data_IF_510246883481
#
_entry.id   IF_510246883481
#
_cell.length_a   1.000
_cell.length_b   1.000
_cell.length_c   1.000
_cell.angle_alpha   90.00
_cell.angle_beta   90.00
_cell.angle_gamma   90.00
#
_symmetry.space_group_name_H-M   'P 1'
#
loop_
_entity.id
_entity.type
_entity.pdbx_description
1 polymer ?
#
# COMPACT_ATOMS: atom_id res chain seq x y z
N UNK A 1 -20.26 21.75 4.69
CA UNK A 1 -19.16 23.08 4.56
C UNK A 1 -18.10 22.23 4.73
N UNK A 2 -17.00 21.42 4.21
CA UNK A 2 -16.22 20.35 4.41
C UNK A 2 -14.80 21.18 4.21
N UNK A 3 -14.17 21.53 5.66
CA UNK A 3 -12.58 21.61 5.52
C UNK A 3 -11.94 20.63 5.59
N UNK A 4 -11.23 21.24 4.28
CA UNK A 4 -9.67 20.12 3.84
C UNK A 4 -9.18 20.39 5.01
N UNK A 5 -8.92 19.14 5.41
CA UNK A 5 -7.19 19.29 6.44
C UNK A 5 -5.72 20.14 5.55
N UNK A 6 -5.29 20.87 6.56
CA UNK A 6 -4.30 20.89 5.86
C UNK A 6 -3.33 20.25 6.03
N UNK A 7 -2.74 19.62 5.63
CA UNK A 7 -1.65 19.00 5.58
C UNK A 7 -0.18 19.87 5.96
N UNK A 8 -0.05 20.29 6.86
CA UNK A 8 1.45 21.12 7.88
C UNK A 8 2.46 19.64 7.69
N UNK A 9 3.10 19.64 6.56
CA UNK A 9 4.12 19.33 6.15
C UNK A 9 5.39 19.55 6.72
N UNK A 10 5.70 19.06 8.05
CA UNK A 10 7.12 19.10 8.40
C UNK A 10 8.25 18.18 7.80
N UNK A 11 8.79 19.14 7.07
CA UNK A 11 9.74 18.59 6.16
C UNK A 11 11.28 17.84 7.39
N UNK A 12 11.03 16.78 7.60
CA UNK A 12 12.04 16.18 8.61
C UNK A 12 13.08 16.01 7.39
N UNK A 13 14.57 16.29 7.08
CA UNK A 13 15.58 15.81 6.60
C UNK A 13 16.26 14.72 7.39
N UNK A 14 16.24 13.14 7.24
CA UNK A 14 16.40 12.54 7.70
C UNK A 14 17.87 11.65 7.56
N UNK A 15 19.12 11.25 8.55
CA UNK A 15 20.15 10.73 7.78
C UNK A 15 20.55 10.01 6.77
N UNK A 16 21.49 10.22 6.23
CA UNK A 16 21.93 9.45 4.88
C UNK A 16 22.45 7.74 5.95
N UNK A 17 21.41 6.66 5.58
CA UNK A 17 21.83 5.43 5.88
C UNK A 17 22.63 4.47 4.65
N UNK A 18 23.40 3.89 5.40
CA UNK A 18 24.40 2.96 4.85
C UNK A 18 24.07 2.62 3.83
N UNK A 19 25.36 1.94 2.53
CA UNK A 19 24.97 1.46 1.59
C UNK A 19 24.83 0.10 1.85
N UNK A 20 23.28 -0.71 1.34
CA UNK A 20 22.99 -1.79 1.09
C UNK A 20 23.42 -2.24 0.01
N UNK A 21 24.23 -3.52 -0.21
CA UNK A 21 24.46 -4.10 -1.20
C UNK A 21 23.18 -5.50 -0.55
N UNK A 22 22.37 -5.36 -1.60
CA UNK A 22 20.75 -5.96 -1.32
C UNK A 22 20.47 -6.68 -2.42
N UNK A 23 20.19 -8.13 -2.51
CA UNK A 23 19.90 -8.46 -3.90
C UNK A 23 18.16 -8.23 -3.71
N UNK A 24 17.26 -7.94 -2.89
CA UNK A 24 16.26 -7.50 -2.89
C UNK A 24 15.96 -6.48 -1.77
N UNK A 25 14.74 -5.73 -1.94
CA UNK A 25 14.28 -4.05 -1.39
C UNK A 25 12.68 -4.44 -1.35
N UNK A 26 12.15 -5.20 0.03
CA UNK A 26 11.13 -5.29 0.02
C UNK A 26 10.19 -3.87 0.66
N UNK A 27 9.25 -3.66 1.04
CA UNK A 27 8.15 -2.58 1.60
C UNK A 27 6.92 -3.64 2.28
N UNK A 28 6.67 -3.82 3.24
CA UNK A 28 5.99 -4.73 4.26
C UNK A 28 4.82 -3.22 4.92
N UNK A 29 3.48 -3.93 4.93
CA UNK A 29 2.88 -3.31 6.27
C UNK A 29 2.23 -3.93 6.56
N UNK A 30 1.84 -4.01 7.92
CA UNK A 30 1.09 -4.93 9.04
C UNK A 30 0.56 -3.49 10.09
N UNK A 31 -0.86 -4.02 10.11
CA UNK A 31 -1.70 -3.01 10.58
C UNK A 31 -2.72 -4.02 12.03
N UNK A 32 -2.66 -3.36 12.73
CA UNK A 32 -3.31 -3.95 13.96
C UNK A 32 -4.75 -3.45 13.82
N UNK A 33 -5.59 -4.32 13.69
CA UNK A 33 -7.07 -4.71 14.04
C UNK A 33 -7.91 -3.29 14.85
N UNK A 34 -7.43 -2.19 15.31
CA UNK A 34 -8.02 -1.47 15.66
C UNK A 34 -7.16 -0.10 15.50
N UNK A 35 -6.26 -0.34 14.95
CA UNK A 35 -5.33 1.21 14.61
C UNK A 35 -6.12 1.06 12.78
N UNK A 36 -6.70 1.66 12.23
CA UNK A 36 -6.92 1.49 10.97
C UNK A 36 -6.20 2.72 10.30
N UNK A 37 -5.22 2.55 9.52
CA UNK A 37 -4.19 3.40 8.51
C UNK A 37 -4.15 3.76 6.97
N UNK A 38 -3.64 4.64 6.83
CA UNK A 38 -3.54 4.72 5.30
C UNK A 38 -1.92 4.34 5.47
N UNK A 39 -1.34 3.98 4.43
CA UNK A 39 -0.06 3.91 4.52
C UNK A 39 0.91 4.27 2.93
N UNK A 40 1.61 5.31 2.83
CA UNK A 40 1.64 5.49 1.49
C UNK A 40 3.52 5.08 1.28
N UNK A 41 3.71 4.40 0.21
CA UNK A 41 5.47 5.02 -0.26
C UNK A 41 5.24 5.28 -1.58
N UNK A 42 6.16 6.49 -1.84
CA UNK A 42 6.61 6.87 -2.93
C UNK A 42 8.44 6.31 -3.40
N UNK A 43 9.09 5.87 -3.90
CA UNK A 43 10.01 5.14 -4.42
C UNK A 43 10.71 6.42 -5.92
N UNK A 44 11.35 6.94 -5.40
CA UNK A 44 11.96 7.95 -6.67
C UNK A 44 11.40 9.07 -7.38
N UNK A 45 10.49 9.41 -6.42
CA UNK A 45 9.17 10.49 -7.17
C UNK A 45 7.62 9.44 -7.80
N UNK A 46 7.68 8.27 -7.77
CA UNK A 46 6.84 6.99 -8.34
C UNK A 46 6.00 6.59 -7.16
N UNK A 47 5.02 6.66 -6.73
CA UNK A 47 4.09 5.85 -5.97
C UNK A 47 4.05 4.68 -6.14
N UNK A 48 4.34 3.64 -5.58
CA UNK A 48 4.80 2.19 -5.27
C UNK A 48 3.89 1.77 -4.29
N UNK A 49 3.48 1.98 -3.03
CA UNK A 49 2.44 1.32 -2.41
C UNK A 49 1.27 2.00 -1.98
N UNK A 50 0.35 1.48 -1.59
CA UNK A 50 -1.37 2.30 -1.45
C UNK A 50 -1.54 1.44 -0.11
N UNK A 51 -1.58 0.96 1.09
CA UNK A 51 -1.99 0.29 2.02
C UNK A 51 -3.13 0.76 2.91
N UNK A 52 -4.16 0.01 2.90
CA UNK A 52 -5.03 0.62 3.69
C UNK A 52 -5.67 -0.45 4.92
N UNK A 53 -5.65 -0.44 6.02
CA UNK A 53 -5.96 -1.30 6.71
C UNK A 53 -6.22 -2.74 6.49
N UNK A 54 -5.30 -3.20 6.03
CA UNK A 54 -4.47 -4.53 5.87
C UNK A 54 -3.11 -4.70 5.41
N UNK A 55 -2.73 -6.17 5.77
CA UNK A 55 -1.38 -6.56 5.27
C UNK A 55 -1.12 -6.60 4.27
N UNK A 56 0.50 -5.78 3.90
CA UNK A 56 0.47 -6.04 2.39
C UNK A 56 2.19 -6.57 2.37
N UNK A 57 2.29 -6.87 1.10
CA UNK A 57 4.19 -6.73 1.01
C UNK A 57 4.21 -6.74 -0.29
N UNK A 58 5.52 -5.42 -1.16
CA UNK A 58 5.80 -5.52 -2.28
C UNK A 58 7.27 -5.50 -2.14
N UNK A 59 7.78 -6.59 -3.20
CA UNK A 59 9.06 -6.13 -3.83
C UNK A 59 8.99 -4.99 -4.68
N UNK A 60 9.96 -3.93 -4.31
CA UNK A 60 10.42 -2.95 -5.23
C UNK A 60 11.70 -3.00 -5.62
N UNK A 61 12.40 -3.97 -5.56
CA UNK A 61 13.83 -4.47 -6.39
C UNK A 61 14.05 -3.61 -8.01
N UNK A 62 13.07 -3.80 -8.68
CA UNK A 62 12.78 -3.22 -9.60
C UNK A 62 12.86 -1.73 -10.07
N UNK A 63 12.08 -1.16 -8.86
CA UNK A 63 12.31 0.19 -9.18
C UNK A 63 13.11 1.23 -8.48
N UNK A 64 14.55 0.06 -7.40
CA UNK A 64 15.35 0.92 -6.69
C UNK A 64 16.33 1.05 -8.22
N UNK A 65 17.47 2.15 -8.24
CA UNK A 65 18.17 2.11 -9.45
C UNK A 65 19.58 2.08 -8.13
N UNK A 66 20.84 1.99 -9.21
CA UNK A 66 21.87 1.88 -8.70
C UNK A 66 22.44 3.55 -8.52
N UNK A 67 22.87 3.42 -6.75
CA UNK A 67 23.83 4.81 -6.30
C UNK A 67 21.96 5.48 -5.66
N UNK A 68 22.08 6.87 -5.74
CA UNK A 68 20.79 7.26 -4.97
C UNK A 68 19.93 6.82 -4.94
N UNK A 69 18.96 6.47 -4.09
CA UNK A 69 17.32 6.53 -3.84
C UNK A 69 16.74 7.39 -2.90
N UNK A 70 15.23 7.71 -3.18
CA UNK A 70 14.82 8.24 -2.16
C UNK A 70 13.54 7.59 -2.05
N UNK A 71 12.53 7.41 -0.65
CA UNK A 71 11.68 6.52 0.08
C UNK A 71 11.32 7.55 0.30
N UNK A 72 10.14 8.09 0.01
CA UNK A 72 8.89 9.09 1.04
C UNK A 72 7.79 8.20 0.94
N UNK A 73 7.54 8.04 2.98
CA UNK A 73 6.48 7.56 3.13
C UNK A 73 5.42 8.41 3.41
N UNK A 74 4.38 8.26 3.44
CA UNK A 74 3.08 9.23 4.22
C UNK A 74 1.95 8.21 4.89
N UNK A 75 1.85 8.97 6.03
CA UNK A 75 0.32 7.97 6.72
C UNK A 75 -0.30 9.06 7.57
N UNK A 76 -1.31 8.40 7.63
CA UNK A 76 -2.77 8.97 7.86
C UNK A 76 -3.59 8.40 8.99
N UNK A 77 -3.57 8.45 9.84
CA UNK A 77 -4.51 7.48 11.46
C UNK A 77 -5.77 7.34 10.87
N UNK A 78 -6.30 6.10 11.01
CA UNK A 78 -7.45 6.38 11.24
C UNK A 78 -8.48 6.75 12.82
N UNK A 79 -8.87 6.03 13.00
CA UNK A 79 -9.75 6.69 14.37
C UNK A 79 -9.33 5.16 15.05
N UNK A 80 -8.02 5.65 16.26
CA UNK A 80 -7.49 4.99 16.94
C UNK A 80 -7.82 5.07 18.89
N UNK A 81 -8.75 3.93 18.87
CA UNK A 81 -8.99 4.06 20.25
C UNK A 81 -8.09 3.38 21.32
N UNK A 82 -7.48 2.41 21.69
CA UNK A 82 -6.32 1.56 22.29
C UNK A 82 -5.23 2.16 21.57
N UNK A 83 -4.08 1.73 23.04
CA UNK A 83 -2.91 2.19 22.68
C UNK A 83 -1.98 1.46 22.54
N UNK A 84 -2.59 -0.02 22.44
CA UNK A 84 -2.19 -1.61 22.63
C UNK A 84 -1.61 -1.82 20.71
N UNK A 85 -2.35 -1.98 20.07
CA UNK A 85 -2.65 -2.24 18.61
C UNK A 85 -1.71 -0.83 17.86
N UNK A 86 -0.98 -1.11 17.54
CA UNK A 86 -0.09 -0.92 16.16
C UNK A 86 -0.44 -1.26 14.22
N UNK A 87 -0.14 0.15 13.86
CA UNK A 87 -0.07 -0.58 11.96
C UNK A 87 1.40 0.40 12.12
N UNK A 88 2.18 -0.17 11.14
CA UNK A 88 3.34 -0.14 10.43
C UNK A 88 3.49 -0.28 9.23
N UNK A 89 4.46 0.85 8.72
CA UNK A 89 5.36 0.27 7.22
C UNK A 89 6.71 -0.20 7.52
N UNK A 90 7.27 -1.19 7.03
CA UNK A 90 8.77 -0.92 7.13
C UNK A 90 9.20 -1.68 5.64
N UNK A 91 10.52 -1.04 5.62
CA UNK A 91 11.17 -0.87 4.25
C UNK A 91 12.14 -1.29 4.40
N UNK A 92 13.07 -2.53 4.13
CA UNK A 92 14.50 -3.10 4.44
C UNK A 92 14.81 -4.20 2.90
N UNK A 93 16.46 -3.68 3.33
CA UNK A 93 16.89 -4.81 2.33
C UNK A 93 17.13 -6.12 2.68
N UNK A 94 17.15 -7.19 1.46
CA UNK A 94 17.60 -8.15 1.85
C UNK A 94 18.91 -8.63 0.99
N UNK A 95 19.90 -9.61 2.04
CA UNK A 95 21.27 -10.02 0.85
C UNK A 95 21.26 -11.69 1.88
N UNK A 96 21.07 -12.51 0.91
CA UNK A 96 21.00 -14.10 1.07
C UNK A 96 20.04 -13.96 2.09
N UNK A 97 20.01 -14.94 3.29
CA UNK A 97 19.44 -15.07 4.23
C UNK A 97 19.12 -13.76 5.34
N UNK A 98 19.94 -12.76 5.09
CA UNK A 98 20.12 -11.82 5.87
C UNK A 98 18.78 -10.75 6.14
N UNK A 99 17.82 -10.40 6.53
CA UNK A 99 17.29 -9.10 6.57
C UNK A 99 17.44 -7.64 6.84
N UNK A 100 17.88 -6.34 6.89
CA UNK A 100 17.73 -5.52 7.27
C UNK A 100 17.05 -4.48 7.03
N UNK A 101 16.29 -4.04 8.63
CA UNK A 101 15.35 -3.04 8.28
C UNK A 101 15.99 -1.34 8.28
N UNK A 102 15.86 -0.85 6.83
CA UNK A 102 16.03 0.28 6.71
C UNK A 102 15.53 1.69 7.28
N UNK A 103 14.16 1.27 6.96
CA UNK A 103 13.50 2.36 7.66
C UNK A 103 12.03 1.33 8.33
N UNK A 104 11.66 1.72 9.57
CA UNK A 104 10.17 1.23 10.13
C UNK A 104 9.42 2.81 10.85
N UNK A 105 8.15 2.72 9.73
CA UNK A 105 7.18 3.85 10.18
C UNK A 105 6.20 2.85 10.96
N UNK A 106 5.97 3.85 12.41
CA UNK A 106 4.75 3.24 13.21
C UNK A 106 3.63 4.06 13.11
N UNK A 107 2.38 3.58 13.27
CA UNK A 107 1.20 4.52 13.64
C UNK A 107 0.30 3.89 14.99
N UNK A 108 0.51 4.55 15.91
CA UNK A 108 -0.48 4.29 16.70
C UNK A 108 -1.15 5.47 17.30
N UNK A 109 -1.93 5.07 18.37
CA UNK A 109 -3.05 5.81 19.04
C UNK A 109 -2.27 7.35 19.50
N UNK A 110 -2.76 8.50 19.14
CA UNK A 110 -1.72 10.01 19.11
C UNK A 110 -0.81 10.14 17.82
N UNK A 111 -0.79 9.12 17.04
CA UNK A 111 -0.34 9.71 15.93
C UNK A 111 -0.28 10.71 15.58
N UNK A 112 0.07 11.88 14.88
CA UNK A 112 -0.54 12.18 13.64
C UNK A 112 -0.57 12.12 12.65
N UNK A 113 -1.03 12.54 11.22
CA UNK A 113 -0.95 12.53 9.92
C UNK A 113 0.54 13.16 9.39
N UNK A 114 1.41 12.59 9.12
CA UNK A 114 2.69 13.00 7.82
C UNK A 114 3.62 12.31 7.57
N UNK A 115 4.31 12.50 6.94
CA UNK A 115 5.15 12.03 5.99
C UNK A 115 6.84 12.15 5.98
N UNK A 116 7.73 11.45 5.95
CA UNK A 116 8.67 11.47 5.93
C UNK A 116 9.78 10.75 4.58
N UNK A 117 10.55 11.31 4.33
CA UNK A 117 11.47 10.76 3.09
C UNK A 117 12.95 10.19 3.52
N UNK A 118 13.04 8.83 3.19
CA UNK A 118 14.37 7.79 3.29
C UNK A 118 15.35 8.23 2.50
N UNK A 119 16.60 8.68 2.42
CA UNK A 119 17.68 8.17 1.39
C UNK A 119 18.67 7.52 1.69
N UNK A 120 18.51 6.46 0.45
CA UNK A 120 19.78 5.48 0.98
C UNK A 120 20.43 5.19 -0.52
N UNK A 121 21.41 4.13 -0.16
CA UNK A 121 22.45 3.88 -1.69
C UNK A 121 21.82 2.24 -1.76
N UNK A 122 21.33 1.96 -3.24
CA UNK A 122 20.87 0.91 -4.03
C UNK A 122 21.97 0.16 -4.70
N UNK A 123 22.33 -0.83 -4.72
CA UNK A 123 22.67 -1.71 -5.77
C UNK A 123 21.98 -3.16 -6.21
N UNK A 124 20.86 -3.01 -6.62
CA UNK A 124 19.93 -4.23 -6.62
C UNK A 124 20.40 -4.84 -7.69
N UNK A 125 20.54 -6.29 -7.51
CA UNK A 125 20.45 -7.32 -8.84
C UNK A 125 19.22 -7.19 -9.66
N UNK A 126 19.38 -8.22 -11.07
CA UNK A 126 18.90 -7.81 -11.89
C UNK A 126 17.26 -8.21 -11.39
N UNK A 127 16.03 -7.70 -11.39
CA UNK A 127 14.66 -7.71 -11.05
C UNK A 127 14.01 -8.48 -12.19
N UNK A 128 13.39 -8.99 -11.55
CA UNK A 128 12.38 -10.09 -12.11
C UNK A 128 11.16 -9.08 -13.11
N UNK A 129 11.05 -9.97 -14.58
CA UNK A 129 10.13 -9.61 -15.40
C UNK A 129 8.52 -8.68 -14.37
N UNK A 130 8.02 -7.89 -15.31
CA UNK A 130 6.49 -7.64 -14.53
C UNK A 130 5.82 -8.99 -14.64
N UNK A 131 5.22 -8.55 -13.34
CA UNK A 131 3.70 -10.06 -14.03
C UNK A 131 2.81 -9.36 -14.36
N UNK A 132 2.02 -10.49 -14.54
CA UNK A 132 0.35 -10.30 -14.63
C UNK A 132 0.09 -9.32 -14.03
N UNK A 133 -1.13 -8.49 -13.98
CA UNK A 133 -1.35 -7.47 -13.04
C UNK A 133 -2.85 -7.85 -12.62
N UNK A 134 -3.39 -8.30 -11.20
CA UNK A 134 -4.51 -8.66 -11.15
C UNK A 134 -5.11 -7.62 -9.71
N UNK A 135 -6.33 -7.86 -9.98
CA UNK A 135 -7.14 -7.31 -9.03
C UNK A 135 -7.87 -8.42 -8.41
N UNK A 136 -8.05 -8.25 -7.03
CA UNK A 136 -8.50 -9.87 -6.27
C UNK A 136 -9.02 -9.15 -4.76
N UNK A 137 -10.57 -9.52 -4.88
CA UNK A 137 -11.44 -9.34 -3.67
C UNK A 137 -11.46 -10.22 -2.73
N UNK A 138 -11.57 -10.27 -1.32
CA UNK A 138 -11.28 -11.55 -0.16
C UNK A 138 -12.70 -10.46 0.53
N UNK A 139 -13.61 -11.32 0.69
CA UNK A 139 -15.14 -10.46 1.13
C UNK A 139 -15.57 -11.24 2.33
N UNK A 140 -15.45 -10.50 3.72
CA UNK A 140 -16.09 -11.44 5.14
C UNK A 140 -17.60 -11.35 4.53
N UNK A 141 -18.68 -12.27 5.16
CA UNK A 141 -19.93 -12.00 5.33
C UNK A 141 -20.58 -10.91 6.65
N UNK A 142 -19.24 -11.26 7.76
CA UNK A 142 -19.53 -10.09 8.85
C UNK A 142 -18.91 -8.31 8.53
N UNK A 143 -18.93 -8.51 7.00
CA UNK A 143 -17.87 -7.38 6.69
C UNK A 143 -18.18 -7.31 5.21
N UNK A 144 -19.68 -7.00 4.95
CA UNK A 144 -20.10 -6.89 3.35
C UNK A 144 -19.22 -5.62 2.94
N UNK A 145 -18.98 -5.36 1.89
CA UNK A 145 -18.24 -4.15 0.71
C UNK A 145 -18.82 -4.97 -0.50
N UNK A 146 -18.42 -3.47 -1.60
CA UNK A 146 -18.07 -3.31 -2.60
C UNK A 146 -17.35 -2.36 -3.16
N UNK A 147 -16.69 -2.88 -4.24
CA UNK A 147 -15.57 -2.26 -4.61
C UNK A 147 -16.14 -1.81 -6.69
N UNK A 148 -15.91 -1.15 -6.99
CA UNK A 148 -15.77 -0.99 -8.37
C UNK A 148 -14.20 -0.19 -8.80
N UNK A 149 -13.68 -0.45 -9.83
CA UNK A 149 -12.43 -0.67 -10.04
C UNK A 149 -12.62 0.25 -11.39
N UNK A 150 -11.87 1.26 -11.98
CA UNK A 150 -12.00 1.77 -13.02
C UNK A 150 -10.13 1.79 -13.01
N UNK A 151 -9.99 1.70 -14.71
CA UNK A 151 -8.67 2.20 -15.35
C UNK A 151 -8.78 2.86 -16.34
N UNK A 152 -7.85 4.01 -16.31
CA UNK A 152 -8.05 4.98 -17.09
C UNK A 152 -9.55 5.85 -17.20
N UNK A 153 -10.37 5.73 -16.17
CA UNK A 153 -11.65 6.09 -16.15
C UNK A 153 -12.81 5.41 -16.78
N UNK A 154 -11.94 4.18 -17.33
CA UNK A 154 -13.22 3.00 -17.64
C UNK A 154 -13.48 1.87 -16.64
N UNK A 155 -14.93 1.40 -16.39
CA UNK A 155 -14.69 0.11 -15.90
C UNK A 155 -14.55 -0.97 -16.02
N UNK A 156 -13.75 -1.68 -14.89
CA UNK A 156 -12.97 -2.87 -15.34
C UNK A 156 -13.44 -3.61 -14.83
N UNK A 157 -13.70 -3.86 -13.44
CA UNK A 157 -14.38 -5.15 -12.63
C UNK A 157 -15.11 -4.19 -11.89
N UNK A 158 -16.23 -4.79 -10.93
CA UNK A 158 -16.44 -4.84 -9.73
C UNK A 158 -17.34 -6.06 -9.36
N UNK A 159 -17.14 -5.90 -7.61
CA UNK A 159 -16.75 -6.99 -6.90
C UNK A 159 -17.75 -7.12 -5.49
N UNK A 160 -17.96 -8.07 -5.15
CA UNK A 160 -18.56 -7.39 -3.75
C UNK A 160 -18.65 -9.18 -3.30
N UNK A 161 -17.66 -9.94 -4.06
CA UNK A 161 -17.50 -11.14 -3.63
C UNK A 161 -16.37 -12.13 -3.75
N UNK A 162 -15.62 -12.98 -3.38
CA UNK A 162 -14.22 -13.66 -3.70
C UNK A 162 -14.00 -13.53 -4.99
N UNK A 163 -13.07 -13.56 -5.55
CA UNK A 163 -12.93 -13.47 -6.71
C UNK A 163 -11.40 -12.83 -7.33
N UNK A 164 -10.86 -12.75 -8.64
CA UNK A 164 -9.83 -11.99 -9.48
C UNK A 164 -10.59 -12.09 -10.44
N UNK A 165 -10.15 -10.77 -11.06
CA UNK A 165 -10.05 -10.20 -12.50
C UNK A 165 -8.78 -10.02 -12.96
N UNK A 166 -8.48 -10.15 -14.25
CA UNK A 166 -6.81 -9.91 -15.05
C UNK A 166 -7.15 -8.48 -15.55
N UNK A 167 -6.51 -7.30 -14.67
CA UNK A 167 -6.38 -5.85 -15.57
C UNK A 167 -5.62 -5.65 -16.66
N UNK A 168 -4.50 -7.17 -16.89
CA UNK A 168 -3.12 -6.91 -17.79
C UNK A 168 -3.77 -6.35 -19.52
N UNK A 169 -5.23 -7.04 -19.46
CA UNK A 169 -5.67 -6.50 -20.91
C UNK A 169 -5.68 -4.99 -21.23
N UNK A 170 -6.09 -4.71 -19.98
CA UNK A 170 -6.74 -3.05 -19.89
C UNK A 170 -5.50 -1.91 -19.99
N UNK A 171 -4.06 -2.41 -19.38
CA UNK A 171 -3.30 -1.88 -19.06
C UNK A 171 -2.61 -1.08 -20.42
N UNK A 172 -2.60 0.25 -20.70
CA UNK A 172 -1.67 0.90 -21.64
C UNK A 172 -0.05 0.99 -21.39
N UNK A 173 0.75 1.21 -22.82
CA UNK A 173 2.13 1.43 -22.28
C UNK A 173 2.38 2.87 -21.28
N UNK A 174 3.20 2.61 -20.36
CA UNK A 174 3.46 3.88 -19.27
C UNK A 174 2.21 4.11 -18.39
N UNK A 175 2.08 5.09 -17.45
CA UNK A 175 1.11 5.66 -16.73
C UNK A 175 0.05 4.94 -16.85
N UNK A 176 -0.63 3.94 -15.96
CA UNK A 176 -2.20 3.80 -16.02
C UNK A 176 -2.48 4.49 -14.55
N UNK A 177 -3.65 4.81 -14.55
CA UNK A 177 -4.57 5.14 -13.32
C UNK A 177 -5.59 4.49 -12.48
N UNK A 178 -5.30 3.68 -12.02
CA UNK A 178 -6.61 2.85 -11.07
C UNK A 178 -7.27 4.06 -10.32
N UNK A 179 -8.45 4.06 -10.59
CA UNK A 179 -9.80 4.60 -9.73
C UNK A 179 -10.02 3.39 -8.94
N UNK A 180 -10.62 3.77 -7.70
CA UNK A 180 -11.03 2.33 -6.77
C UNK A 180 -12.30 3.31 -5.75
N UNK A 181 -13.64 3.12 -6.36
CA UNK A 181 -14.70 3.47 -5.45
C UNK A 181 -15.37 2.29 -4.55
N UNK A 182 -15.77 2.16 -3.09
CA UNK A 182 -16.12 1.42 -2.46
C UNK A 182 -16.98 2.10 -1.78
N UNK A 183 -18.32 0.84 -1.10
CA UNK A 183 -19.12 1.14 -0.18
C UNK A 183 -18.55 0.17 0.65
N UNK A 184 -18.70 0.21 1.93
CA UNK A 184 -18.80 -0.37 3.14
C UNK A 184 -19.90 -0.80 3.32
N UNK A 185 -20.33 -2.35 3.67
CA UNK A 185 -22.13 -2.60 3.92
C UNK A 185 -21.96 -2.57 5.66
N UNK A 186 -22.51 -2.98 6.19
CA UNK A 186 -22.83 -3.07 7.66
C UNK A 186 -22.39 -4.13 8.35
N UNK A 187 -21.45 -3.42 9.21
CA UNK A 187 -20.20 -4.43 9.96
C UNK A 187 -21.14 -5.20 11.25
N UNK A 188 -21.00 -6.46 11.27
CA UNK A 188 -21.67 -7.24 12.43
C UNK A 188 -20.44 -7.58 13.54
N UNK A 189 -19.40 -7.64 12.96
CA UNK A 189 -18.23 -8.21 13.76
C UNK A 189 -16.20 -7.15 13.74
N UNK A 190 -16.32 -6.49 14.29
CA UNK A 190 -15.23 -5.75 14.98
C UNK A 190 -14.16 -6.23 14.17
N UNK A 191 -14.01 -7.50 14.02
CA UNK A 191 -12.54 -8.24 13.56
C UNK A 191 -12.50 -8.67 12.11
N UNK A 192 -13.69 -7.90 11.80
CA UNK A 192 -14.14 -8.89 10.51
C UNK A 192 -13.74 -7.50 9.09
N UNK A 193 -12.66 -7.65 8.39
CA UNK A 193 -12.22 -7.14 7.03
C UNK A 193 -12.73 -7.54 5.35
N UNK A 194 -13.23 -6.54 4.96
CA UNK A 194 -13.32 -7.26 3.17
C UNK A 194 -12.23 -6.66 2.46
N UNK A 195 -11.21 -7.37 1.96
CA UNK A 195 -10.06 -6.40 1.06
C UNK A 195 -10.22 -6.68 -0.14
N UNK A 196 -9.79 -5.23 -1.07
CA UNK A 196 -9.60 -5.26 -2.31
C UNK A 196 -7.60 -5.41 -2.52
N UNK A 197 -7.62 -6.03 -3.30
CA UNK A 197 -5.73 -5.93 -3.67
C UNK A 197 -5.78 -5.88 -4.94
N UNK A 198 -5.28 -4.85 -5.62
CA UNK A 198 -4.11 -4.75 -6.92
C UNK A 198 -2.74 -5.06 -6.78
N UNK A 199 -2.58 -5.91 -7.40
CA UNK A 199 -0.96 -6.51 -7.55
C UNK A 199 -0.52 -7.29 -8.57
N UNK A 200 1.11 -7.29 -8.57
CA UNK A 200 1.48 -8.69 -9.74
C UNK A 200 1.43 -9.71 -9.09
N UNK A 201 1.05 -10.83 -10.23
CA UNK A 201 0.92 -12.12 -9.43
C UNK A 201 2.82 -13.02 -10.04
N UNK A 202 3.31 -12.92 -9.65
CA UNK A 202 4.56 -13.60 -10.22
C UNK A 202 5.22 -14.93 -9.26
N UNK A 203 4.57 -15.75 -10.16
CA UNK A 203 4.57 -17.30 -9.69
C UNK A 203 3.47 -17.57 -8.36
N UNK A 204 3.88 -18.05 -7.26
CA UNK A 204 3.01 -18.15 -6.07
C UNK A 204 3.20 -16.90 -5.58
N UNK A 205 3.75 -15.74 -5.48
CA UNK A 205 3.97 -14.73 -4.80
C UNK A 205 3.42 -13.47 -5.07
N UNK A 206 2.62 -12.77 -4.50
CA UNK A 206 1.26 -12.21 -4.63
C UNK A 206 2.31 -10.63 -4.34
N UNK A 207 2.38 -9.40 -5.03
CA UNK A 207 3.05 -8.10 -5.07
C UNK A 207 1.87 -7.23 -4.74
N UNK A 208 1.27 -6.53 -3.81
CA UNK A 208 0.61 -6.05 -2.84
C UNK A 208 1.07 -4.68 -3.64
N UNK A 209 0.97 -4.11 -4.65
CA UNK A 209 1.08 -2.50 -4.80
C UNK A 209 -0.40 -1.33 -4.14
N UNK A 210 -1.28 -2.04 -4.10
CA UNK A 210 -2.44 -1.40 -3.88
C UNK A 210 -3.13 -2.52 -2.59
N UNK A 211 -3.24 -2.28 -1.15
CA UNK A 211 -4.06 -3.26 -0.71
C UNK A 211 -5.03 -2.55 0.38
N UNK A 212 -6.65 -2.57 0.04
CA UNK A 212 -7.44 -1.55 0.46
C UNK A 212 -8.60 -2.53 1.65
N UNK A 213 -8.20 -2.85 3.03
CA UNK A 213 -9.33 -3.34 4.29
C UNK A 213 -10.53 -2.42 4.50
N UNK A 214 -11.80 -2.74 4.67
CA UNK A 214 -12.96 -2.04 4.69
C UNK A 214 -13.01 -2.69 6.29
N UNK A 215 -13.19 -2.31 6.97
CA UNK A 215 -12.95 -2.94 8.05
C UNK A 215 -14.23 -2.15 8.92
N UNK A 216 -14.17 -2.03 10.56
CA UNK A 216 -15.61 -1.77 11.41
C UNK A 216 -15.41 -0.32 11.58
N UNK A 217 -14.48 0.32 11.49
CA UNK A 217 -14.16 2.24 11.23
C UNK A 217 -14.57 2.83 9.75
N UNK A 218 -14.53 1.55 9.12
CA UNK A 218 -15.11 2.33 7.74
C UNK A 218 -16.46 2.29 7.18
N UNK A 219 -17.37 3.10 7.62
CA UNK A 219 -18.37 3.26 7.96
C UNK A 219 -19.03 4.36 6.93
N UNK A 220 -18.42 4.81 5.38
CA UNK A 220 -18.67 5.40 4.64
C UNK A 220 -18.26 5.10 3.03
N UNK A 221 -18.94 5.31 2.24
CA UNK A 221 -18.34 5.12 0.57
C UNK A 221 -17.25 6.18 1.04
N UNK A 222 -15.98 5.55 -0.24
CA UNK A 222 -15.59 6.30 -0.56
C UNK A 222 -14.79 6.16 -2.31
N UNK A 223 -13.51 7.38 -1.94
CA UNK A 223 -12.59 7.16 -3.57
C UNK A 223 -11.19 6.98 -3.33
N UNK A 224 -10.05 6.03 -4.31
CA UNK A 224 -9.08 6.85 -3.97
C UNK A 224 -8.56 6.50 -5.72
N UNK A 225 -7.56 7.10 -5.77
CA UNK A 225 -6.82 6.45 -7.30
C UNK A 225 -5.32 6.12 -6.52
N UNK A 226 -4.57 5.36 -7.80
CA UNK A 226 -3.67 4.87 -7.56
C UNK A 226 -2.44 4.37 -8.88
N UNK A 227 -1.42 5.30 -9.11
CA UNK A 227 -0.80 4.77 -10.78
C UNK A 227 -0.54 3.51 -10.69
N UNK A 228 -0.41 3.13 -11.91
CA UNK A 228 0.15 2.12 -12.32
C UNK A 228 0.94 1.97 -13.60
N UNK A 229 2.25 1.35 -13.18
CA UNK A 229 3.19 1.88 -14.27
C UNK A 229 3.60 0.30 -15.16
N UNK A 230 2.99 0.51 -16.28
CA UNK A 230 3.65 -0.79 -17.72
C UNK A 230 4.51 -0.20 -18.27
#
# INVERSE_FOLDING_TARGET
MFRTPRLIGALALASVGSVAWAEQYVLSTDFGLYQPATLKATLNGVQVALHHNANGSLDVTSLVKKGKNTLTVEWMPGKNTNSFNKSSLTFGARNGSQWKTLLNRVVQKGTAAGSTSFVFMGNPSAAPKPGKIVVSGKFSQSQPAEFEVALNGEVVASMNTDGNTDLTPFLKAGKNVVTVKYTPGKNTNSYAVSTLTVGQQVGDKWNSLLKWGLGHADTKPGSFTFPLYR
#
